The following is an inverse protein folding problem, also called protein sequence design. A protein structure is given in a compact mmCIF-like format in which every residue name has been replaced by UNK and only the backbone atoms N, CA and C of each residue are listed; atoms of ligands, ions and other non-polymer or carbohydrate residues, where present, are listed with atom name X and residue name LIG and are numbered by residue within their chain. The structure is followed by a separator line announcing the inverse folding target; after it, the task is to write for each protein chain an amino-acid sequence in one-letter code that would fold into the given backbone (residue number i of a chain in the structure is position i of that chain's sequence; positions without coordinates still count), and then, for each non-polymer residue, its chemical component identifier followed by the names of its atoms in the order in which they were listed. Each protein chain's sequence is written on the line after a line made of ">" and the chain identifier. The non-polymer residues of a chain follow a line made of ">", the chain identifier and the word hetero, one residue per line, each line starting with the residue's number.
data_IF_789848149541
#
_entry.id   IF_789848149541
#
_cell.length_a   1.000
_cell.length_b   1.000
_cell.length_c   1.000
_cell.angle_alpha   90.00
_cell.angle_beta   90.00
_cell.angle_gamma   90.00
#
_symmetry.space_group_name_H-M   'P 1'
#
loop_
_entity.id
_entity.type
_entity.pdbx_description
1 polymer ?
#
# COMPACT_ATOMS: atom_id res chain seq x y z
N UNK A 1 43.99 -1.86 33.72
CA UNK A 1 42.80 -2.58 34.08
C UNK A 1 41.82 -1.82 33.32
N UNK A 2 41.23 -1.73 32.09
CA UNK A 2 40.69 -0.85 31.12
C UNK A 2 39.27 -1.65 30.69
N UNK A 3 38.52 -0.44 31.15
CA UNK A 3 37.12 -0.73 31.12
C UNK A 3 36.45 -0.19 29.73
N UNK A 4 36.41 -1.21 28.83
CA UNK A 4 35.58 -0.67 27.40
C UNK A 4 34.30 -0.65 27.44
N UNK A 5 34.06 0.37 27.43
CA UNK A 5 32.28 0.73 27.32
C UNK A 5 31.91 1.22 25.64
N UNK A 6 31.91 -0.15 25.03
CA UNK A 6 31.01 0.43 23.42
C UNK A 6 29.55 0.95 23.62
N UNK A 7 29.54 2.41 23.21
CA UNK A 7 27.95 2.40 22.88
C UNK A 7 27.55 2.04 21.46
N UNK A 8 26.59 1.55 21.55
CA UNK A 8 25.57 1.25 20.92
C UNK A 8 25.20 2.30 20.10
N UNK A 9 25.35 2.49 18.93
CA UNK A 9 25.05 3.35 18.09
C UNK A 9 23.82 3.53 17.08
N UNK A 10 23.02 3.85 17.84
CA UNK A 10 21.48 3.73 16.65
C UNK A 10 21.71 4.39 15.41
N UNK A 11 22.01 3.04 14.45
CA UNK A 11 21.73 3.49 13.10
C UNK A 11 20.47 3.55 12.81
N UNK A 12 19.53 4.60 12.82
CA UNK A 12 18.49 5.20 11.89
C UNK A 12 19.32 6.06 10.62
N UNK A 13 19.49 5.81 9.71
CA UNK A 13 19.69 6.21 8.68
C UNK A 13 18.88 4.99 7.37
N UNK A 14 17.94 6.19 6.55
CA UNK A 14 17.21 5.90 5.23
C UNK A 14 18.28 4.34 4.88
N UNK A 15 17.79 2.92 4.32
CA UNK A 15 18.31 1.91 3.71
C UNK A 15 18.50 2.04 2.35
N UNK A 16 17.85 2.91 1.83
CA UNK A 16 17.60 2.71 0.16
C UNK A 16 18.43 4.39 -0.73
N UNK A 17 19.42 4.02 -1.33
CA UNK A 17 19.83 4.64 -2.08
C UNK A 17 19.28 4.85 -3.17
N UNK A 18 18.55 5.60 -3.66
CA UNK A 18 18.23 5.82 -5.30
C UNK A 18 19.27 6.69 -6.01
N UNK A 19 19.51 6.20 -6.98
CA UNK A 19 20.87 6.40 -8.01
C UNK A 19 19.73 7.45 -8.81
N UNK A 20 19.61 8.80 -8.70
CA UNK A 20 19.11 9.93 -9.49
C UNK A 20 19.84 10.34 -10.63
N UNK A 21 19.82 10.11 -11.71
CA UNK A 21 20.57 11.00 -12.49
C UNK A 21 19.96 12.00 -12.78
N UNK A 22 20.59 13.64 -12.67
CA UNK A 22 19.72 14.90 -12.36
C UNK A 22 19.23 15.33 -13.70
N UNK A 23 18.24 16.30 -13.88
CA UNK A 23 17.92 17.33 -14.40
C UNK A 23 17.24 18.34 -13.47
N UNK A 24 18.34 19.21 -13.44
CA UNK A 24 17.58 20.01 -11.86
C UNK A 24 15.94 21.15 -12.05
N UNK A 25 15.87 21.21 -11.16
CA UNK A 25 14.91 22.73 -11.03
C UNK A 25 14.76 22.84 -9.64
N UNK A 26 15.25 23.88 -9.04
CA UNK A 26 15.25 24.65 -7.95
C UNK A 26 13.47 25.62 -7.49
N UNK A 27 13.17 24.97 -6.70
CA UNK A 27 12.33 25.32 -5.90
C UNK A 27 11.17 25.00 -5.17
N UNK A 28 11.38 24.37 -3.95
CA UNK A 28 10.57 24.52 -3.15
C UNK A 28 11.15 23.86 -1.63
N UNK A 29 11.33 24.54 -0.77
CA UNK A 29 11.32 24.01 0.80
C UNK A 29 9.94 23.44 1.09
N UNK A 30 9.98 22.45 1.41
CA UNK A 30 9.14 21.60 2.09
C UNK A 30 9.55 20.95 3.19
N UNK A 31 9.37 21.38 4.50
CA UNK A 31 9.90 21.25 5.84
C UNK A 31 9.16 19.48 6.01
N UNK A 32 9.97 19.15 5.94
CA UNK A 32 10.09 17.37 6.33
C UNK A 32 10.00 17.01 7.97
N UNK A 33 9.04 17.30 8.45
CA UNK A 33 8.67 16.84 10.12
C UNK A 33 7.50 16.45 10.30
N UNK A 34 7.20 15.01 10.48
CA UNK A 34 6.35 14.34 10.67
C UNK A 34 4.81 14.90 11.42
N UNK A 35 4.01 14.92 10.43
CA UNK A 35 2.84 14.86 10.62
C UNK A 35 2.06 14.88 9.72
N UNK A 36 1.49 13.40 9.12
CA UNK A 36 1.08 13.42 7.78
C UNK A 36 -0.66 12.76 7.75
N UNK A 37 -1.01 12.61 8.84
CA UNK A 37 -1.92 11.49 9.23
C UNK A 37 -3.37 12.31 9.21
N UNK A 38 -3.88 13.53 9.30
CA UNK A 38 -4.55 14.21 9.49
C UNK A 38 -4.81 15.37 8.52
N UNK A 39 -6.14 15.38 7.78
CA UNK A 39 -6.17 16.07 6.46
C UNK A 39 -6.61 17.44 7.05
N UNK A 40 -6.10 18.48 6.77
CA UNK A 40 -6.05 19.89 7.45
C UNK A 40 -7.50 20.01 5.95
N UNK A 41 -8.59 20.85 6.85
CA UNK A 41 -9.42 21.35 5.98
C UNK A 41 -10.09 22.55 6.18
N UNK A 42 -10.44 23.44 4.86
CA UNK A 42 -10.88 24.68 5.22
C UNK A 42 -11.87 24.65 3.87
N UNK A 43 -12.65 25.95 3.77
CA UNK A 43 -13.67 26.44 2.71
C UNK A 43 -13.04 25.69 1.14
N UNK A 44 -11.82 26.49 0.94
CA UNK A 44 -11.52 26.26 -0.49
C UNK A 44 -11.20 24.59 -1.08
N UNK A 45 -10.71 24.17 -0.37
CA UNK A 45 -10.27 22.60 0.23
C UNK A 45 -11.18 21.61 0.45
N UNK A 46 -12.11 21.59 1.04
CA UNK A 46 -13.28 21.32 1.48
C UNK A 46 -14.00 19.71 0.57
N UNK A 47 -14.36 20.39 -0.46
CA UNK A 47 -14.73 19.89 -1.68
C UNK A 47 -14.75 18.68 -2.31
N UNK A 48 -12.84 19.11 -2.63
CA UNK A 48 -12.06 18.57 -3.38
C UNK A 48 -11.63 16.89 -2.38
N UNK A 49 -11.16 17.55 -1.27
CA UNK A 49 -11.05 16.89 -0.21
C UNK A 49 -11.85 15.83 0.40
N UNK A 50 -12.87 16.21 0.53
CA UNK A 50 -14.47 15.40 1.30
C UNK A 50 -15.53 15.22 0.03
N UNK A 51 -15.83 16.23 -0.52
CA UNK A 51 -17.05 15.63 -1.15
C UNK A 51 -16.72 15.06 -2.67
N UNK A 52 -15.72 15.17 -3.19
CA UNK A 52 -15.12 14.70 -4.23
C UNK A 52 -14.38 13.60 -4.36
N UNK A 53 -14.25 13.19 -2.75
CA UNK A 53 -12.84 11.93 -2.49
C UNK A 53 -14.11 10.73 -2.62
N UNK A 54 -13.27 9.49 -3.10
CA UNK A 54 -14.43 8.30 -3.14
C UNK A 54 -14.24 7.82 -1.89
N UNK A 55 -12.90 8.30 -0.77
CA UNK A 55 -12.66 7.08 0.37
C UNK A 55 -13.87 7.93 1.26
N UNK A 56 -14.12 7.04 2.16
CA UNK A 56 -14.76 7.50 3.96
C UNK A 56 -14.31 8.39 4.28
N UNK A 57 -15.06 9.58 5.12
CA UNK A 57 -14.23 10.60 5.58
C UNK A 57 -15.10 11.09 7.48
N UNK A 58 -13.96 11.16 8.16
CA UNK A 58 -14.35 11.17 9.54
C UNK A 58 -14.03 12.72 9.51
N UNK A 59 -14.92 14.08 9.67
CA UNK A 59 -14.02 15.10 9.92
C UNK A 59 -14.48 15.55 11.30
N UNK A 60 -13.69 16.14 12.04
CA UNK A 60 -13.73 16.86 13.14
C UNK A 60 -13.41 17.82 13.38
N UNK A 61 -14.79 18.58 13.59
CA UNK A 61 -15.09 20.74 13.60
C UNK A 61 -14.70 20.59 15.03
N UNK A 62 -13.85 21.80 15.43
CA UNK A 62 -13.16 21.50 16.41
C UNK A 62 -13.20 23.32 16.68
N UNK A 63 -12.57 23.65 17.79
CA UNK A 63 -11.80 25.10 18.62
C UNK A 63 -10.57 25.28 19.21
N UNK A 64 -9.92 26.24 19.01
CA UNK A 64 -8.63 25.75 19.86
C UNK A 64 -8.65 26.01 21.05
N UNK A 65 -9.63 26.86 21.50
CA UNK A 65 -9.59 27.43 22.99
C UNK A 65 -10.41 25.76 23.79
N UNK A 66 -11.15 24.84 23.32
CA UNK A 66 -12.29 23.83 23.37
C UNK A 66 -11.41 22.57 24.45
N UNK A 67 -11.46 22.39 25.38
CA UNK A 67 -10.44 21.40 26.39
C UNK A 67 -10.94 19.58 25.80
N UNK A 68 -12.31 19.52 25.80
CA UNK A 68 -12.56 18.46 25.08
C UNK A 68 -11.66 17.79 23.58
N UNK A 69 -11.90 19.50 22.49
CA UNK A 69 -11.00 19.30 21.56
C UNK A 69 -9.54 18.91 22.12
N UNK A 70 -9.22 19.19 22.87
CA UNK A 70 -7.37 19.03 22.80
C UNK A 70 -7.03 17.30 23.32
N UNK A 71 -8.54 17.37 24.17
CA UNK A 71 -8.39 15.55 24.28
C UNK A 71 -8.48 14.89 23.31
N UNK A 72 -9.47 15.07 22.37
CA UNK A 72 -9.50 14.49 21.47
C UNK A 72 -8.53 14.58 20.04
N UNK A 73 -7.97 15.78 20.04
CA UNK A 73 -6.80 15.41 18.94
C UNK A 73 -6.01 14.76 18.98
N UNK A 74 -5.66 14.20 19.95
CA UNK A 74 -4.10 12.78 20.12
C UNK A 74 -4.71 11.62 19.40
N UNK A 75 -5.96 11.59 20.20
CA UNK A 75 -6.57 10.32 19.77
C UNK A 75 -6.90 10.09 18.54
N UNK A 76 -7.18 11.32 17.66
CA UNK A 76 -7.53 11.62 16.50
C UNK A 76 -6.47 11.36 15.42
N UNK A 77 -5.26 11.58 15.82
CA UNK A 77 -4.19 11.44 14.96
C UNK A 77 -3.53 9.85 15.34
N UNK A 78 -3.70 9.51 16.17
CA UNK A 78 -3.67 7.76 16.10
C UNK A 78 -4.92 6.96 15.59
N UNK A 79 -5.84 7.22 15.87
CA UNK A 79 -6.81 6.38 14.53
C UNK A 79 -6.20 7.21 12.99
N UNK A 80 -5.89 8.06 12.95
CA UNK A 80 -6.09 8.40 11.36
C UNK A 80 -4.26 7.34 10.94
N UNK A 81 -3.19 7.62 11.99
CA UNK A 81 -2.26 6.76 11.77
C UNK A 81 -3.02 4.93 11.39
N UNK A 82 -3.47 4.56 12.34
CA UNK A 82 -3.97 3.22 11.97
C UNK A 82 -4.54 2.84 11.03
N UNK A 83 -5.56 4.02 10.67
CA UNK A 83 -6.67 4.07 9.17
C UNK A 83 -5.81 4.37 7.94
N UNK A 84 -4.71 4.62 7.86
CA UNK A 84 -3.49 4.83 6.46
C UNK A 84 -3.70 3.84 6.25
N UNK A 85 -4.41 3.64 4.51
CA UNK A 85 -4.74 2.87 3.37
C UNK A 85 -5.90 1.79 3.70
N UNK A 86 -6.60 2.31 5.08
CA UNK A 86 -7.96 1.58 5.01
C UNK A 86 -9.34 2.01 4.52
N UNK A 87 -8.69 3.32 3.39
CA UNK A 87 -10.14 3.62 2.49
C UNK A 87 -10.84 4.50 3.12
N UNK A 88 -9.84 5.12 3.93
CA UNK A 88 -11.22 6.43 4.70
C UNK A 88 -9.47 6.95 5.27
N UNK A 89 -10.22 8.63 5.88
CA UNK A 89 -9.40 9.21 6.06
C UNK A 89 -9.82 10.14 7.18
N UNK A 90 -9.03 10.89 7.99
CA UNK A 90 -9.60 11.62 9.31
C UNK A 90 -9.70 13.22 8.71
N UNK A 91 -10.33 13.88 8.96
CA UNK A 91 -10.33 15.48 8.59
C UNK A 91 -10.15 16.14 9.72
N UNK A 92 -9.53 17.46 10.29
CA UNK A 92 -9.62 18.66 10.80
C UNK A 92 -10.34 19.78 9.91
N UNK A 93 -11.54 20.55 10.85
CA UNK A 93 -11.92 21.80 10.29
C UNK A 93 -11.80 22.80 11.47
N UNK A 94 -10.95 24.03 11.75
CA UNK A 94 -11.31 24.69 12.87
C UNK A 94 -12.70 25.83 12.23
N UNK A 95 -13.35 25.40 13.12
CA UNK A 95 -15.04 26.24 12.74
C UNK A 95 -14.73 27.51 13.28
N UNK A 96 -13.85 28.02 14.12
CA UNK A 96 -13.71 29.55 14.72
C UNK A 96 -13.52 29.98 13.33
N UNK A 97 -12.42 29.78 12.51
CA UNK A 97 -12.33 29.85 10.87
C UNK A 97 -13.32 29.87 10.15
N UNK A 98 -13.58 28.42 9.89
CA UNK A 98 -14.56 28.37 8.77
C UNK A 98 -15.78 28.48 8.84
N UNK A 99 -15.99 29.34 9.19
CA UNK A 99 -17.45 29.65 9.84
C UNK A 99 -18.70 29.09 8.80
N UNK A 100 -17.94 29.17 7.47
CA UNK A 100 -19.24 29.25 6.45
C UNK A 100 -19.40 27.40 6.57
N UNK A 101 -18.76 26.39 6.73
CA UNK A 101 -18.56 25.13 6.67
C UNK A 101 -19.20 24.75 7.99
N UNK A 102 -18.91 25.38 9.51
CA UNK A 102 -19.58 24.64 10.41
C UNK A 102 -20.87 25.06 10.45
N UNK A 103 -21.38 26.98 9.31
CA UNK A 103 -22.71 26.86 9.86
C UNK A 103 -23.38 26.10 8.38
N UNK A 104 -22.74 25.16 7.27
CA UNK A 104 -23.24 24.32 6.22
C UNK A 104 -23.65 22.83 7.34
N UNK A 105 -22.79 22.41 8.17
CA UNK A 105 -22.41 20.98 9.02
C UNK A 105 -23.42 20.99 10.22
N UNK A 106 -23.85 22.75 10.66
CA UNK A 106 -24.95 22.62 11.72
C UNK A 106 -24.15 22.23 13.04
N UNK A 107 -22.82 23.00 13.12
CA UNK A 107 -22.05 22.59 14.17
C UNK A 107 -22.60 23.85 15.22
N UNK A 108 -22.89 23.34 16.27
CA UNK A 108 -23.61 23.81 17.76
C UNK A 108 -22.71 23.32 18.64
N UNK A 109 -21.78 22.43 18.77
CA UNK A 109 -20.80 22.81 20.00
C UNK A 109 -19.36 21.89 19.78
N UNK A 110 -18.34 21.96 20.17
CA UNK A 110 -17.26 21.19 19.76
C UNK A 110 -16.64 20.32 21.10
N UNK A 111 -16.27 18.99 20.74
CA UNK A 111 -16.01 19.03 18.65
C UNK A 111 -17.40 18.22 18.61
N UNK A 112 -17.51 18.72 17.47
CA UNK A 112 -18.74 17.77 16.46
C UNK A 112 -18.08 17.03 15.44
N UNK A 113 -18.17 16.05 15.50
CA UNK A 113 -17.70 15.07 14.29
C UNK A 113 -18.65 14.44 13.43
N UNK A 114 -18.28 14.55 11.84
CA UNK A 114 -19.17 14.12 10.80
C UNK A 114 -18.45 13.10 9.63
N UNK A 115 -19.48 12.28 9.29
CA UNK A 115 -19.09 11.24 9.01
C UNK A 115 -19.61 10.94 7.37
N UNK A 116 -18.78 10.94 6.18
CA UNK A 116 -18.95 11.43 5.20
C UNK A 116 -18.93 9.57 4.28
N UNK A 117 -20.07 9.37 4.01
CA UNK A 117 -20.02 7.70 3.28
C UNK A 117 -18.80 7.97 2.39
N UNK A 118 -18.46 6.50 1.45
CA UNK A 118 -17.52 6.21 0.60
C UNK A 118 -18.30 6.33 -0.51
N UNK A 119 -17.60 6.98 -1.82
CA UNK A 119 -18.06 6.89 -3.21
C UNK A 119 -17.54 8.89 -3.80
N UNK A 120 -17.85 8.90 -4.67
CA UNK A 120 -17.51 10.65 -5.22
C UNK A 120 -18.66 11.63 -5.08
N UNK A 121 -18.53 12.62 -5.27
CA UNK A 121 -19.75 13.46 -5.52
C UNK A 121 -20.90 13.69 -4.42
N UNK A 122 -20.58 13.43 -3.17
CA UNK A 122 -20.99 13.58 -2.46
C UNK A 122 -21.93 15.14 -1.67
N UNK A 123 -23.38 14.81 -1.00
CA UNK A 123 -23.70 15.79 -0.90
C UNK A 123 -23.14 16.43 0.44
N UNK A 124 -23.43 17.75 0.77
CA UNK A 124 -23.49 17.89 2.55
C UNK A 124 -24.72 17.09 3.28
N UNK A 125 -25.68 16.75 2.85
CA UNK A 125 -26.93 15.77 3.42
C UNK A 125 -26.83 14.80 3.31
N UNK A 126 -25.52 14.54 3.09
CA UNK A 126 -24.52 12.67 2.91
C UNK A 126 -23.73 12.50 4.36
N UNK A 127 -23.62 13.66 5.08
CA UNK A 127 -22.76 13.58 6.06
C UNK A 127 -23.96 13.41 7.34
N UNK A 128 -23.42 12.11 7.83
CA UNK A 128 -24.21 11.78 9.64
C UNK A 128 -23.60 12.33 10.46
N UNK A 129 -23.89 12.43 11.51
CA UNK A 129 -23.40 12.43 12.77
C UNK A 129 -22.36 11.35 13.34
N UNK A 130 -21.60 11.46 14.27
CA UNK A 130 -21.16 10.39 14.88
C UNK A 130 -21.09 11.18 16.18
N UNK A 131 -21.94 10.19 16.92
CA UNK A 131 -22.02 10.57 18.38
C UNK A 131 -21.10 8.81 19.66
N UNK A 132 -20.54 8.75 18.81
CA UNK A 132 -19.95 7.29 19.70
C UNK A 132 -18.94 8.10 20.59
N UNK A 133 -17.58 6.58 20.82
CA UNK A 133 -16.56 7.04 21.58
C UNK A 133 -16.15 7.83 20.92
N UNK A 134 -14.42 8.79 21.67
CA UNK A 134 -13.32 9.63 21.16
C UNK A 134 -12.34 8.98 21.71
N UNK A 135 -12.30 7.80 22.00
CA UNK A 135 -11.12 6.61 22.03
C UNK A 135 -10.19 6.47 20.74
N UNK A 136 -9.23 6.09 20.60
CA UNK A 136 -8.52 5.97 19.09
C UNK A 136 -9.68 4.47 18.37
N UNK A 137 -9.95 3.30 19.48
CA UNK A 137 -10.31 2.09 19.28
C UNK A 137 -11.84 2.64 18.94
N UNK A 138 -12.14 3.68 19.29
CA UNK A 138 -13.57 3.70 19.07
C UNK A 138 -13.69 4.49 17.62
N UNK A 139 -13.01 5.68 17.02
CA UNK A 139 -13.05 5.99 15.98
C UNK A 139 -12.85 5.24 14.69
N UNK A 140 -11.64 4.17 15.14
CA UNK A 140 -11.38 3.51 13.77
C UNK A 140 -12.20 2.28 13.78
N UNK A 141 -12.84 1.77 14.64
CA UNK A 141 -14.25 0.74 14.32
C UNK A 141 -15.01 1.32 14.12
N UNK A 142 -15.71 2.92 13.68
CA UNK A 142 -16.78 3.51 13.42
C UNK A 142 -16.24 3.59 12.20
N UNK A 143 -14.81 4.28 11.23
CA UNK A 143 -14.47 4.73 10.46
C UNK A 143 -14.40 2.37 9.41
N UNK A 144 -13.71 1.75 10.17
CA UNK A 144 -13.65 0.74 9.14
C UNK A 144 -15.78 0.15 9.15
N UNK A 145 -16.00 0.34 9.77
CA UNK A 145 -17.70 -0.09 9.70
C UNK A 145 -18.29 0.48 8.33
N UNK A 146 -17.99 2.28 8.28
CA UNK A 146 -18.70 2.86 7.33
C UNK A 146 -17.61 2.10 6.24
N UNK A 147 -16.58 2.33 6.11
CA UNK A 147 -16.36 1.42 4.90
C UNK A 147 -16.52 0.04 4.06
N UNK A 148 -16.75 -0.64 5.60
CA UNK A 148 -17.46 -1.72 5.05
C UNK A 148 -19.09 -1.68 4.36
N UNK A 149 -19.83 -0.60 4.94
CA UNK A 149 -20.76 -0.32 4.54
C UNK A 149 -21.00 0.36 3.20
N UNK A 150 -19.79 0.87 2.64
CA UNK A 150 -19.86 1.87 1.62
C UNK A 150 -19.61 0.66 0.80
N UNK A 151 -19.38 -0.72 0.26
CA UNK A 151 -19.09 -1.38 -0.68
C UNK A 151 -18.00 -1.28 -1.24
N UNK A 152 -17.07 0.24 -1.24
CA UNK A 152 -16.58 0.52 -2.14
C UNK A 152 -14.89 -0.58 -1.53
N UNK A 153 -14.54 -1.61 -2.42
CA UNK A 153 -13.13 -2.48 -2.63
C UNK A 153 -12.25 -1.94 -1.76
N UNK A 154 -11.24 -2.45 -0.79
CA UNK A 154 -9.68 -1.90 -0.48
C UNK A 154 -9.22 -2.33 -1.81
N UNK A 155 -8.30 -1.22 -2.72
CA UNK A 155 -7.55 -1.74 -3.67
C UNK A 155 -6.30 -2.21 -3.18
N UNK A 156 -5.84 -3.31 -3.45
CA UNK A 156 -4.75 -3.72 -2.64
C UNK A 156 -3.53 -3.35 -3.80
N UNK A 157 -2.60 -2.07 -3.33
CA UNK A 157 -1.61 -1.72 -4.33
C UNK A 157 -0.55 -2.77 -4.44
N UNK A 158 -0.35 -2.45 -5.78
CA UNK A 158 0.67 -2.91 -7.07
C UNK A 158 1.79 -2.42 -6.20
N UNK A 159 3.01 -3.56 -5.84
CA UNK A 159 4.15 -2.90 -5.62
C UNK A 159 5.25 -2.99 -7.20
N UNK A 160 5.18 -1.40 -7.50
CA UNK A 160 5.88 -1.07 -8.66
C UNK A 160 7.32 -0.52 -8.27
N UNK A 161 7.33 -0.07 -7.56
CA UNK A 161 8.84 0.34 -6.75
C UNK A 161 9.03 0.64 -5.69
N UNK A 162 10.79 1.18 -5.62
CA UNK A 162 11.17 1.29 -4.31
C UNK A 162 10.23 2.25 -3.00
N UNK A 163 9.13 2.85 -4.03
CA UNK A 163 8.14 3.40 -2.96
C UNK A 163 7.01 2.70 -2.35
N UNK A 164 7.06 1.63 -3.00
CA UNK A 164 6.24 0.47 -2.50
C UNK A 164 6.69 0.30 -1.25
N UNK A 165 8.18 -0.27 -1.43
CA UNK A 165 9.05 -0.50 0.42
C UNK A 165 8.82 0.15 1.48
N UNK A 166 8.86 1.47 1.20
CA UNK A 166 8.54 2.42 2.27
C UNK A 166 7.16 2.33 2.94
N UNK A 167 6.02 1.98 2.41
CA UNK A 167 5.09 1.87 2.81
C UNK A 167 4.83 0.66 4.06
N UNK A 168 6.05 -0.43 3.62
CA UNK A 168 6.44 -1.74 4.69
C UNK A 168 7.46 -1.10 5.75
N UNK A 169 8.35 0.24 5.70
CA UNK A 169 8.85 0.88 6.77
C UNK A 169 7.88 1.20 7.97
N UNK A 170 8.60 0.85 9.11
CA UNK A 170 8.02 1.03 10.83
C UNK A 170 8.07 0.30 11.61
N UNK A 171 7.64 0.75 12.55
CA UNK A 171 8.19 -0.21 13.99
C UNK A 171 7.00 -1.55 13.97
N UNK A 172 7.10 -2.61 13.74
CA UNK A 172 6.43 -3.67 13.70
C UNK A 172 5.20 -3.70 13.16
N UNK A 173 5.35 -3.32 11.82
CA UNK A 173 4.80 -3.53 10.34
C UNK A 173 5.65 -4.87 9.85
N UNK A 174 4.55 -5.34 9.09
CA UNK A 174 4.68 -6.75 8.33
C UNK A 174 4.07 -6.39 7.01
N UNK A 175 5.02 -6.48 5.42
CA UNK A 175 4.44 -6.44 4.60
C UNK A 175 4.19 -8.08 3.96
N UNK A 176 2.83 -7.97 3.65
CA UNK A 176 2.39 -9.50 3.17
C UNK A 176 2.59 -9.12 1.55
N UNK A 177 3.25 -9.71 0.95
CA UNK A 177 3.87 -9.50 -0.76
C UNK A 177 3.28 -10.67 -1.36
N UNK A 178 2.52 -10.72 -2.46
CA UNK A 178 2.53 -11.58 -3.28
C UNK A 178 2.61 -11.63 -4.58
N UNK A 179 3.54 -12.44 -4.93
CA UNK A 179 3.89 -12.58 -6.38
C UNK A 179 2.96 -13.31 -7.06
N UNK A 180 2.14 -12.90 -8.63
CA UNK A 180 1.28 -13.74 -9.04
C UNK A 180 2.32 -13.88 -10.64
N UNK A 181 1.70 -15.15 -11.02
CA UNK A 181 2.30 -15.95 -12.02
C UNK A 181 2.26 -14.31 -13.71
N UNK A 182 3.54 -14.29 -14.13
CA UNK A 182 4.13 -13.56 -15.18
C UNK A 182 2.52 -13.26 -16.19
N UNK A 183 2.18 -12.52 -16.60
CA UNK A 183 0.82 -11.97 -17.47
C UNK A 183 0.79 -12.78 -18.54
N UNK A 184 1.84 -13.26 -19.15
CA UNK A 184 1.89 -14.14 -20.58
C UNK A 184 1.64 -15.50 -20.34
N UNK A 185 1.84 -15.77 -19.19
CA UNK A 185 0.96 -17.53 -18.21
C UNK A 185 0.23 -17.58 -18.08
N UNK A 186 -0.52 -16.50 -17.58
CA UNK A 186 -1.83 -15.87 -16.98
C UNK A 186 -2.92 -15.06 -17.59
N UNK A 187 -3.88 -14.40 -17.30
CA UNK A 187 -4.88 -13.61 -17.81
C UNK A 187 -5.02 -12.68 -16.69
N UNK A 188 -5.56 -11.70 -16.95
CA UNK A 188 -5.97 -10.38 -16.41
C UNK A 188 -7.58 -11.17 -15.69
N UNK A 189 -8.05 -11.77 -15.88
CA UNK A 189 -9.42 -12.20 -15.29
C UNK A 189 -8.99 -13.45 -13.94
N UNK A 190 -8.12 -14.21 -14.71
CA UNK A 190 -7.05 -14.82 -13.06
C UNK A 190 -6.22 -13.76 -11.85
N UNK A 191 -5.65 -12.86 -12.74
CA UNK A 191 -5.14 -11.68 -11.82
C UNK A 191 -6.32 -11.01 -10.65
N UNK A 192 -7.15 -10.46 -11.13
CA UNK A 192 -8.25 -9.91 -10.46
C UNK A 192 -8.99 -11.41 -9.98
N UNK A 193 -8.85 -12.50 -9.70
CA UNK A 193 -9.01 -13.58 -8.88
C UNK A 193 -8.49 -13.76 -7.67
N UNK A 194 -7.09 -13.17 -8.12
CA UNK A 194 -5.99 -13.45 -6.80
C UNK A 194 -5.63 -12.23 -5.79
N UNK A 195 -6.23 -10.92 -6.78
CA UNK A 195 -6.50 -9.82 -5.93
C UNK A 195 -7.82 -9.49 -5.25
N UNK A 196 -8.87 -10.19 -5.38
CA UNK A 196 -9.97 -10.61 -4.67
C UNK A 196 -9.59 -11.47 -3.47
N UNK A 197 -8.97 -12.29 -3.71
CA UNK A 197 -8.41 -13.04 -2.56
C UNK A 197 -7.56 -12.34 -1.32
N UNK A 198 -6.61 -11.70 -1.82
CA UNK A 198 -5.88 -10.63 -1.14
C UNK A 198 -6.97 -9.43 -0.35
N UNK A 199 -8.10 -9.40 -1.26
CA UNK A 199 -8.74 -8.19 -0.51
C UNK A 199 -9.75 -8.46 0.34
N UNK A 200 -10.09 -9.96 0.53
CA UNK A 200 -10.86 -11.14 1.53
C UNK A 200 -10.31 -10.83 2.83
N UNK A 201 -9.08 -11.10 2.58
CA UNK A 201 -7.33 -11.42 3.32
C UNK A 201 -7.23 -10.19 3.90
N UNK A 202 -7.26 -8.75 3.34
CA UNK A 202 -7.22 -7.79 4.11
C UNK A 202 -8.32 -7.16 4.61
N UNK A 203 -9.46 -7.96 4.69
CA UNK A 203 -11.03 -7.32 5.08
C UNK A 203 -10.78 -8.22 6.63
N UNK A 204 -10.09 -9.22 6.82
CA UNK A 204 -10.31 -10.37 7.99
C UNK A 204 -9.15 -9.61 8.78
N UNK A 205 -8.05 -8.71 8.10
CA UNK A 205 -7.10 -8.55 9.29
C UNK A 205 -6.70 -6.72 9.51
N UNK A 206 -7.61 -6.29 8.97
CA UNK A 206 -8.26 -4.94 9.48
C UNK A 206 -7.60 -4.69 11.02
N UNK A 207 -6.87 -3.72 11.45
CA UNK A 207 -6.23 -3.34 12.16
C UNK A 207 -4.96 -3.75 12.92
N UNK A 208 -4.99 -5.12 12.21
CA UNK A 208 -3.47 -5.50 12.38
C UNK A 208 -2.44 -4.83 11.44
N UNK A 209 -0.94 -5.13 12.10
CA UNK A 209 0.29 -3.99 11.53
C UNK A 209 0.73 -4.80 9.91
N UNK A 210 -0.60 -5.36 9.36
CA UNK A 210 -0.38 -5.58 7.89
C UNK A 210 -0.24 -4.72 7.07
N UNK A 211 0.70 -4.59 6.36
CA UNK A 211 0.56 -4.25 4.57
C UNK A 211 0.73 -5.00 3.37
N UNK A 212 -0.35 -5.10 2.78
CA UNK A 212 -0.58 -5.98 1.68
C UNK A 212 -0.04 -5.55 0.47
N UNK A 213 0.68 -5.95 -0.84
CA UNK A 213 1.04 -4.96 -1.76
C UNK A 213 0.91 -6.89 -2.41
N UNK A 214 0.98 -6.54 -3.86
CA UNK A 214 1.16 -7.65 -4.92
C UNK A 214 1.63 -7.63 -6.36
N UNK A 215 2.54 -7.92 -6.89
CA UNK A 215 3.18 -8.02 -8.17
C UNK A 215 3.38 -8.97 -8.87
N UNK A 216 4.02 -8.77 -10.33
CA UNK A 216 3.96 -9.49 -11.71
C UNK A 216 5.31 -10.41 -10.70
N UNK A 217 5.19 -11.79 -10.96
CA UNK A 217 6.09 -12.16 -10.61
C UNK A 217 7.34 -12.42 -11.99
N UNK A 218 8.52 -12.15 -11.65
CA UNK A 218 9.73 -12.10 -12.76
C UNK A 218 10.14 -10.71 -12.83
N UNK A 219 9.21 -9.76 -12.09
CA UNK A 219 9.56 -8.54 -12.38
C UNK A 219 10.25 -7.42 -11.40
N UNK A 220 10.48 -8.25 -10.50
CA UNK A 220 11.60 -8.16 -8.80
C UNK A 220 12.51 -9.45 -8.67
N UNK A 221 13.15 -9.52 -9.45
CA UNK A 221 14.19 -10.44 -9.73
C UNK A 221 15.20 -10.40 -8.23
N UNK A 222 15.65 -9.78 -7.53
CA UNK A 222 16.38 -9.60 -6.36
C UNK A 222 15.33 -9.54 -5.31
N UNK A 223 14.31 -9.27 -4.68
CA UNK A 223 13.24 -9.64 -4.17
C UNK A 223 12.42 -10.98 -3.85
N UNK A 224 12.70 -11.08 -5.67
CA UNK A 224 12.41 -12.78 -5.71
C UNK A 224 13.26 -13.81 -4.93
N UNK A 225 14.86 -13.67 -5.65
CA UNK A 225 15.47 -14.16 -5.04
C UNK A 225 15.85 -14.13 -3.38
N UNK A 226 15.86 -13.05 -2.60
CA UNK A 226 15.85 -13.08 -1.48
C UNK A 226 14.79 -13.20 -0.69
N UNK A 227 13.47 -13.52 -1.19
CA UNK A 227 12.31 -14.19 -0.48
C UNK A 227 12.48 -15.65 -0.92
N UNK A 228 13.29 -15.90 -1.53
CA UNK A 228 13.29 -17.44 -1.64
C UNK A 228 11.84 -17.88 -2.78
N UNK A 229 11.59 -17.33 -3.22
CA UNK A 229 10.05 -17.36 -4.15
C UNK A 229 10.37 -18.91 -5.14
N UNK A 230 11.20 -18.95 -6.18
CA UNK A 230 11.96 -19.59 -6.41
C UNK A 230 11.23 -19.97 -8.10
N UNK A 231 10.68 -18.86 -8.80
CA UNK A 231 9.81 -19.19 -9.59
C UNK A 231 8.40 -19.94 -9.42
N UNK A 232 8.21 -19.93 -8.33
CA UNK A 232 6.53 -20.34 -8.28
C UNK A 232 6.02 -19.96 -7.69
N UNK A 233 5.18 -19.21 -8.79
CA UNK A 233 4.12 -18.43 -8.61
C UNK A 233 2.47 -19.36 -8.90
N UNK A 234 1.24 -18.59 -8.39
CA UNK A 234 1.70 -17.53 -7.76
C UNK A 234 2.08 -18.03 -6.09
N UNK A 235 2.90 -17.27 -5.16
CA UNK A 235 4.17 -16.90 -4.09
C UNK A 235 3.53 -15.77 -3.44
N UNK A 236 3.54 -15.91 -2.16
CA UNK A 236 3.32 -15.05 -0.58
C UNK A 236 4.62 -15.29 0.25
N UNK A 237 4.66 -14.72 0.93
CA UNK A 237 6.15 -14.18 1.71
C UNK A 237 5.57 -12.93 2.97
N UNK A 238 5.58 -13.17 3.60
CA UNK A 238 5.60 -11.96 4.51
C UNK A 238 7.33 -11.22 5.23
N UNK A 239 7.71 -10.38 4.86
CA UNK A 239 8.60 -9.18 5.44
C UNK A 239 8.42 -8.40 6.62
N UNK A 240 9.65 -8.31 7.43
CA UNK A 240 9.53 -7.17 8.62
C UNK A 240 11.04 -6.72 8.45
N UNK A 241 10.76 -5.30 7.87
CA UNK A 241 11.94 -4.37 7.79
C UNK A 241 12.85 -4.34 8.96
N UNK A 242 11.74 -4.16 9.77
CA UNK A 242 12.35 -3.51 11.38
C UNK A 242 13.13 -4.68 12.25
N UNK A 243 12.78 -6.00 12.00
CA UNK A 243 13.26 -7.01 12.41
C UNK A 243 14.24 -7.76 12.06
N UNK A 244 14.17 -7.27 10.62
CA UNK A 244 15.20 -8.15 9.43
C UNK A 244 14.93 -9.81 9.10
N UNK A 245 13.64 -10.21 9.37
CA UNK A 245 13.14 -11.58 9.06
C UNK A 245 12.20 -11.74 7.70
N UNK A 246 11.70 -12.58 7.21
CA UNK A 246 10.83 -12.99 5.88
C UNK A 246 10.50 -14.14 6.11
N UNK A 247 9.05 -14.79 5.90
CA UNK A 247 8.73 -16.23 6.20
C UNK A 247 7.87 -16.28 4.75
N UNK A 248 7.96 -17.56 4.31
CA UNK A 248 7.57 -18.21 2.65
C UNK A 248 6.11 -19.06 2.86
N UNK A 249 5.30 -18.52 2.27
CA UNK A 249 3.84 -19.79 2.46
C UNK A 249 4.29 -20.70 2.15
N UNK A 250 4.48 -22.09 2.54
CA UNK A 250 4.71 -23.42 1.45
C UNK A 250 2.72 -23.93 1.21
N UNK A 251 2.29 -23.25 0.76
CA UNK A 251 0.80 -23.77 0.90
C UNK A 251 0.08 -22.91 0.01
N UNK A 252 -1.14 -23.98 -1.01
CA UNK A 252 -1.70 -23.05 -2.10
C UNK A 252 -2.09 -21.91 -1.52
N UNK A 253 -2.21 -21.02 -2.80
CA UNK A 253 -2.93 -19.63 -3.22
C UNK A 253 -4.08 -19.86 -2.68
N UNK A 254 -4.66 -19.22 -1.73
CA UNK A 254 -6.19 -19.26 -0.83
C UNK A 254 -6.32 -18.30 0.23
N UNK A 255 -8.02 -17.60 0.10
CA UNK A 255 -7.87 -16.71 1.51
C UNK A 255 -7.58 -17.64 2.89
N UNK A 256 -8.12 -18.90 2.75
CA UNK A 256 -7.85 -19.96 3.94
C UNK A 256 -5.99 -19.74 4.58
N UNK A 257 -5.69 -20.42 3.31
CA UNK A 257 -4.25 -20.48 3.83
C UNK A 257 -3.66 -19.42 4.21
N UNK A 258 -3.58 -18.34 3.66
CA UNK A 258 -3.04 -17.17 3.43
C UNK A 258 -3.17 -16.49 5.31
N UNK A 259 -4.55 -16.51 5.25
CA UNK A 259 -5.31 -16.29 6.75
C UNK A 259 -4.64 -17.35 8.00
N UNK A 260 -4.19 -18.58 7.42
CA UNK A 260 -3.47 -18.98 8.27
C UNK A 260 -2.49 -18.53 8.55
N UNK A 261 -1.70 -18.37 7.58
CA UNK A 261 0.17 -17.98 7.37
C UNK A 261 0.18 -16.67 8.12
N UNK A 262 -0.84 -16.17 8.44
CA UNK A 262 -1.03 -14.40 9.01
C UNK A 262 -1.04 -14.46 10.30
N UNK A 263 -1.96 -15.47 10.22
CA UNK A 263 -2.22 -16.11 11.94
C UNK A 263 -1.18 -16.70 12.79
N UNK A 264 -0.59 -17.58 12.26
CA UNK A 264 0.97 -18.10 12.74
C UNK A 264 2.18 -17.10 12.67
N UNK A 265 2.15 -16.00 11.80
CA UNK A 265 3.12 -14.94 12.15
C UNK A 265 2.82 -14.40 13.53
N UNK A 266 1.66 -13.78 13.33
CA UNK A 266 1.18 -12.84 14.89
C UNK A 266 0.92 -13.56 15.93
N UNK A 267 0.94 -15.11 16.11
CA UNK A 267 1.19 -15.99 17.24
C UNK A 267 2.44 -16.38 17.49
N UNK A 268 3.42 -16.16 16.48
CA UNK A 268 5.02 -16.44 16.88
C UNK A 268 5.05 -17.94 16.46
N UNK A 269 3.75 -18.61 15.35
CA UNK A 269 4.28 -20.55 15.13
C UNK A 269 4.90 -20.22 13.76
N UNK A 270 4.93 -19.18 12.96
CA UNK A 270 5.49 -18.94 11.90
C UNK A 270 6.61 -19.19 12.00
N UNK A 271 7.90 -20.14 11.34
CA UNK A 271 9.20 -20.05 11.06
C UNK A 271 9.52 -19.02 10.75
N UNK A 272 10.38 -18.23 10.66
CA UNK A 272 10.99 -16.77 10.18
C UNK A 272 12.06 -17.03 9.63
N UNK A 273 13.25 -16.13 8.50
CA UNK A 273 14.27 -16.73 8.12
C UNK A 273 14.93 -15.35 8.04
N UNK A 274 15.81 -14.64 8.43
CA UNK A 274 16.82 -13.90 8.80
C UNK A 274 17.16 -13.41 7.53
N UNK A 275 16.98 -11.65 7.17
CA UNK A 275 17.31 -11.36 5.58
C UNK A 275 18.55 -10.95 5.88
N UNK A 276 18.95 -11.58 4.79
CA UNK A 276 20.61 -11.36 4.23
C UNK A 276 21.15 -10.45 4.00
N UNK A 277 20.10 -9.40 3.22
CA UNK A 277 20.29 -8.40 2.59
C UNK A 277 19.46 -7.72 2.02
N UNK A 278 19.23 -6.43 2.17
CA UNK A 278 18.18 -5.68 1.42
C UNK A 278 18.39 -6.06 -0.16
N UNK A 279 16.71 -6.40 -0.82
CA UNK A 279 16.79 -6.20 -1.77
C UNK A 279 16.41 -5.04 -2.84
N UNK A 280 17.46 -5.41 -3.70
CA UNK A 280 17.43 -4.17 -4.82
C UNK A 280 15.91 -4.36 -5.43
N UNK A 281 15.39 -3.00 -5.35
CA UNK A 281 13.79 -3.26 -6.18
C UNK A 281 14.00 -2.16 -7.50
N UNK A 282 12.96 -2.69 -8.73
CA UNK A 282 13.07 -2.16 -9.73
C UNK A 282 11.99 -1.62 -10.03
N UNK A 283 12.35 -0.59 -10.43
CA UNK A 283 10.99 0.35 -10.70
C UNK A 283 10.35 -0.30 -12.15
N UNK A 284 8.77 -0.67 -11.88
CA UNK A 284 7.85 -1.10 -12.83
C UNK A 284 6.94 -0.37 -13.87
N UNK A 285 6.26 -0.69 -14.59
CA UNK A 285 5.25 0.21 -15.00
C UNK A 285 4.00 -0.51 -14.50
N UNK A 286 2.61 0.08 -13.72
CA UNK A 286 1.75 -0.94 -12.86
C UNK A 286 1.25 -1.61 -14.29
N UNK A 287 -0.06 -2.26 -14.00
CA UNK A 287 -0.54 -2.95 -14.47
C UNK A 287 -1.75 -2.29 -14.69
N UNK A 288 -2.06 -1.92 -16.40
CA UNK A 288 -3.28 -1.43 -16.87
C UNK A 288 -4.35 -2.34 -16.77
N UNK A 289 -4.53 -3.41 -16.38
CA UNK A 289 -5.72 -4.18 -16.12
C UNK A 289 -6.42 -5.06 -17.35
N UNK A 290 -5.15 -5.58 -18.27
CA UNK A 290 -5.50 -6.04 -19.75
C UNK A 290 -4.52 -7.20 -19.74
N UNK A 291 -5.01 -7.85 -20.62
CA UNK A 291 -4.05 -9.68 -20.95
C UNK A 291 -3.00 -8.61 -21.45
N UNK A 292 -1.63 -9.47 -21.87
CA UNK A 292 -0.52 -9.30 -22.25
C UNK A 292 -0.91 -9.34 -23.75
N UNK A 293 -0.26 -8.20 -24.83
CA UNK A 293 -0.64 -8.00 -25.65
C UNK A 293 0.29 -9.57 -26.34
N UNK A 294 -0.42 -10.23 -27.29
CA UNK A 294 0.16 -11.57 -28.03
C UNK A 294 1.47 -10.49 -28.25
N UNK A 295 3.03 -11.22 -28.49
CA UNK A 295 3.81 -11.19 -29.23
C UNK A 295 3.47 -11.94 -30.85
N UNK A 296 3.42 -11.18 -31.48
CA UNK A 296 3.52 -11.31 -33.00
C UNK A 296 4.51 -11.95 -33.10
N UNK A 297 4.88 -13.40 -33.59
CA UNK A 297 6.17 -13.83 -33.62
C UNK A 297 6.47 -13.31 -35.03
N UNK A 298 7.75 -12.67 -34.98
CA UNK A 298 7.97 -11.64 -36.40
C UNK A 298 8.65 -12.69 -37.36
N UNK A 299 9.06 -14.14 -36.52
CA UNK A 299 9.58 -14.97 -37.80
C UNK A 299 9.17 -16.18 -37.21
N UNK A 300 8.50 -16.53 -38.82
CA UNK A 300 7.81 -18.04 -38.84
C UNK A 300 8.72 -19.08 -38.67
N UNK A 301 8.71 -20.34 -38.18
CA UNK A 301 9.58 -21.05 -38.74
C UNK A 301 10.06 -21.45 -40.14
N UNK A 302 9.34 -21.13 -41.26
CA UNK A 302 9.45 -20.83 -42.44
C UNK A 302 10.78 -20.45 -42.91
N UNK A 303 10.79 -18.81 -42.12
CA UNK A 303 11.77 -17.82 -42.66
C UNK A 303 13.01 -18.31 -42.06
N UNK A 304 13.10 -19.46 -40.97
CA UNK A 304 14.15 -19.57 -40.27
C UNK A 304 14.51 -20.25 -41.23
N UNK A 305 14.11 -21.65 -41.58
CA UNK A 305 14.21 -22.64 -42.71
C UNK A 305 14.41 -22.31 -44.14
N UNK A 306 14.39 -21.30 -44.57
CA UNK A 306 14.68 -20.33 -45.60
C UNK A 306 16.12 -20.25 -45.59
N UNK A 307 16.39 -19.31 -44.47
CA UNK A 307 17.86 -18.81 -44.47
C UNK A 307 19.07 -20.04 -44.23
N UNK A 308 18.51 -21.51 -43.70
CA UNK A 308 19.36 -22.73 -43.73
C UNK A 308 19.66 -22.87 -45.40
N UNK A 309 18.66 -22.79 -46.10
CA UNK A 309 18.60 -23.42 -47.85
C UNK A 309 19.79 -22.53 -48.55
N UNK A 310 19.90 -21.24 -48.11
CA UNK A 310 20.75 -20.26 -49.07
C UNK A 310 21.95 -20.44 -48.36
N UNK A 311 22.69 -21.03 -47.42
CA UNK A 311 23.88 -20.99 -46.99
C UNK A 311 24.50 -22.76 -47.53
N UNK A 312 23.53 -23.58 -48.01
CA UNK A 312 24.05 -24.84 -48.35
C UNK A 312 24.03 -24.36 -50.04
N UNK A 313 23.57 -23.68 -50.68
CA UNK A 313 23.34 -23.29 -52.47
C UNK A 313 25.24 -22.38 -52.55
N UNK A 314 25.85 -21.97 -51.71
CA UNK A 314 27.18 -20.92 -51.56
C UNK A 314 28.37 -21.99 -51.74
N UNK A 315 28.47 -23.30 -51.02
CA UNK A 315 29.27 -24.32 -50.55
C UNK A 315 29.48 -24.93 -51.76
N UNK A 316 29.07 -25.01 -53.19
CA UNK A 316 29.12 -26.45 -54.07
C UNK A 316 29.89 -25.32 -54.94
N UNK A 317 30.21 -24.15 -55.15
CA UNK A 317 31.36 -23.56 -55.96
C UNK A 317 32.85 -23.07 -55.90
N UNK A 318 33.60 -24.03 -56.01
CA UNK A 318 34.69 -24.24 -55.18
C UNK A 318 36.06 -25.18 -55.86
N UNK A 319 35.77 -26.47 -56.75
CA UNK A 319 36.62 -27.18 -57.29
C UNK A 319 36.55 -26.88 -58.98
N UNK A 320 37.70 -26.11 -59.28
CA UNK A 320 38.44 -26.99 -60.51
C UNK A 320 39.49 -25.84 -60.89
#
# INVERSE_FOLDING_TARGET
>A
MSAVGKAVETRARSRWVVQDRQSGDKNQKTSTGGNVHIVQLNDRNFQRKVLDNPEVGMVAFVAPWCGHCKQLLPEWREAARLLEGEGCYLGVVDATVETGLASQYQVQGYPTIKIFPGGGNKSPSDASEYDGGRTKEDIVRAALKEVDASGVPKEIPEFAGPESMTQCEGTNKICLLAAFPPLHESSAAKWNQYRGILTAVSKKFRGAAFQIQWFQGTSQPDLEDVLDFNFRFPAVAAISLDKGVYAVMHASYSEKSISLFLTGITTGRQTTNPLHRDPAIVKTIPWNGQDAQAIEEEFSLEDIMADDDELAKDGQTGEL
#
